data_IF_902188626649
#
_entry.id   IF_902188626649
#
_cell.length_a   1.000
_cell.length_b   1.000
_cell.length_c   1.000
_cell.angle_alpha   90.00
_cell.angle_beta   90.00
_cell.angle_gamma   90.00
#
_symmetry.space_group_name_H-M   'P 1'
#
loop_
_entity.id
_entity.type
_entity.pdbx_description
1 polymer ?
#
# COMPACT_ATOMS: atom_id res chain seq x y z
N UNK A 1 -0.78 -23.72 1.89
CA UNK A 1 1.07 -23.80 1.59
C UNK A 1 1.22 -22.55 0.69
N UNK A 2 0.79 -23.22 -0.38
CA UNK A 2 1.35 -22.60 -1.71
C UNK A 2 0.77 -20.93 -2.16
N UNK A 3 0.04 -20.40 -0.93
CA UNK A 3 -0.91 -19.28 -1.10
C UNK A 3 0.00 -18.29 -0.10
N UNK A 4 0.83 -19.01 1.00
CA UNK A 4 1.62 -18.27 1.60
C UNK A 4 2.55 -17.34 1.40
N UNK A 5 3.37 -17.78 0.17
CA UNK A 5 4.87 -17.31 -0.44
C UNK A 5 4.07 -15.85 -1.89
N UNK A 6 2.97 -15.98 -2.20
CA UNK A 6 2.39 -15.52 -3.23
C UNK A 6 1.79 -13.94 -2.17
N UNK A 7 0.98 -14.33 -1.02
CA UNK A 7 0.24 -12.96 -0.79
C UNK A 7 1.55 -12.08 0.18
N UNK A 8 2.65 -12.62 0.66
CA UNK A 8 4.04 -12.25 1.19
C UNK A 8 4.52 -11.20 -0.36
N UNK A 9 4.42 -11.95 -1.30
CA UNK A 9 5.42 -10.47 -2.21
C UNK A 9 4.35 -9.36 -2.97
N UNK A 10 2.98 -9.03 -2.37
CA UNK A 10 1.78 -7.81 -2.89
C UNK A 10 2.04 -7.27 -1.70
N UNK A 11 1.91 -7.67 -0.14
CA UNK A 11 2.16 -7.05 0.79
C UNK A 11 3.12 -5.90 0.99
N UNK A 12 4.59 -6.47 0.41
CA UNK A 12 5.69 -5.98 0.24
C UNK A 12 5.61 -4.55 -0.90
N UNK A 13 4.44 -4.52 -1.45
CA UNK A 13 4.68 -3.45 -2.49
C UNK A 13 3.60 -2.18 -2.15
N UNK A 14 2.48 -2.32 -1.16
CA UNK A 14 1.86 -1.22 -1.01
C UNK A 14 2.22 -0.36 0.09
N UNK A 15 3.15 1.08 0.18
CA UNK A 15 3.22 1.60 1.09
C UNK A 15 2.04 2.03 1.80
N UNK A 16 1.86 1.05 2.91
CA UNK A 16 0.54 1.34 3.82
C UNK A 16 0.64 2.02 5.32
N UNK A 17 1.45 3.27 4.95
CA UNK A 17 1.59 4.22 6.10
C UNK A 17 1.30 5.48 5.62
N UNK A 18 0.17 6.39 6.13
CA UNK A 18 0.52 7.48 6.03
C UNK A 18 1.97 8.56 5.87
N UNK A 19 2.87 7.82 4.98
CA UNK A 19 3.90 8.47 5.81
C UNK A 19 4.29 9.73 6.51
N UNK A 20 4.56 9.87 7.68
CA UNK A 20 4.85 10.58 8.26
C UNK A 20 5.72 11.62 7.52
N UNK A 21 5.62 12.96 7.81
CA UNK A 21 6.18 13.55 6.93
C UNK A 21 8.00 13.48 7.56
N UNK A 22 8.58 13.61 6.55
CA UNK A 22 10.12 13.52 7.11
C UNK A 22 10.75 14.38 7.81
N UNK A 23 11.70 13.94 8.57
CA UNK A 23 12.34 14.52 10.30
C UNK A 23 13.61 15.06 9.70
N UNK A 24 13.81 16.09 10.35
CA UNK A 24 14.93 16.58 10.10
C UNK A 24 16.11 16.16 10.74
N UNK A 25 17.19 15.63 10.14
CA UNK A 25 18.19 14.83 10.65
C UNK A 25 18.51 15.01 11.86
N UNK A 26 18.65 16.39 12.46
CA UNK A 26 19.43 16.93 13.80
C UNK A 26 18.29 17.01 14.70
N UNK A 27 16.47 16.64 14.18
CA UNK A 27 15.78 16.24 14.81
C UNK A 27 15.50 15.06 15.28
N UNK A 28 15.82 14.34 14.23
CA UNK A 28 16.13 13.07 14.53
C UNK A 28 17.41 11.98 15.76
N UNK A 29 18.33 12.91 15.54
CA UNK A 29 19.65 12.49 16.65
C UNK A 29 18.92 12.98 18.20
N UNK A 30 18.45 14.27 18.13
CA UNK A 30 17.35 14.66 19.31
C UNK A 30 16.74 13.18 19.76
N UNK A 31 16.17 12.77 19.05
CA UNK A 31 15.35 11.95 19.82
C UNK A 31 15.67 10.51 19.90
N UNK A 32 16.77 10.69 19.22
CA UNK A 32 17.65 9.09 19.82
C UNK A 32 18.33 9.43 21.20
N UNK A 33 18.99 10.46 20.90
CA UNK A 33 19.39 10.84 22.97
C UNK A 33 18.47 11.53 23.93
N UNK A 34 17.09 11.21 23.55
CA UNK A 34 16.49 11.46 24.33
C UNK A 34 15.45 10.04 24.65
N UNK A 35 15.90 8.79 23.86
CA UNK A 35 15.54 7.90 23.69
C UNK A 35 16.64 6.97 24.71
N UNK A 36 17.97 7.54 24.82
CA UNK A 36 19.14 6.53 25.28
C UNK A 36 18.67 7.41 26.37
N UNK A 37 18.75 8.53 27.45
CA UNK A 37 18.73 8.97 28.66
C UNK A 37 17.69 8.26 29.37
N UNK A 38 16.40 8.26 28.82
CA UNK A 38 15.17 7.50 28.97
C UNK A 38 15.53 5.95 29.55
N UNK A 39 16.25 5.28 28.72
CA UNK A 39 17.43 3.98 29.27
C UNK A 39 18.49 4.10 30.28
N UNK A 40 18.91 4.96 30.22
CA UNK A 40 19.84 4.76 31.31
C UNK A 40 19.49 5.18 32.70
N UNK A 41 18.12 5.88 32.79
CA UNK A 41 17.27 6.20 33.69
C UNK A 41 16.02 5.00 34.19
N UNK A 42 15.90 3.82 33.23
CA UNK A 42 14.80 2.82 33.33
C UNK A 42 16.21 1.99 34.22
N UNK A 43 17.53 1.69 33.81
CA UNK A 43 18.60 0.84 34.24
C UNK A 43 19.12 1.35 35.76
N UNK A 44 18.93 2.70 35.73
CA UNK A 44 19.43 3.52 37.18
C UNK A 44 17.81 2.56 38.18
N UNK A 45 16.52 2.80 37.64
CA UNK A 45 15.75 2.30 38.63
C UNK A 45 15.61 1.21 38.62
N UNK A 46 15.99 0.40 37.61
CA UNK A 46 16.07 -1.36 37.79
C UNK A 46 16.92 -1.61 39.00
N UNK A 47 18.46 -0.98 38.90
CA UNK A 47 19.24 -1.31 39.98
C UNK A 47 18.86 -1.30 41.27
N UNK A 48 17.38 0.15 41.17
CA UNK A 48 17.03 0.33 43.12
C UNK A 48 15.66 -0.47 42.88
N UNK A 49 15.48 -1.77 42.21
CA UNK A 49 14.66 -2.59 42.51
C UNK A 49 12.99 -2.06 42.28
N UNK A 50 12.91 -0.37 41.64
CA UNK A 50 11.48 -0.17 40.57
C UNK A 50 11.33 -0.53 39.52
N UNK A 51 11.29 -1.69 39.38
CA UNK A 51 10.87 -2.28 37.87
C UNK A 51 9.84 -1.57 37.29
N UNK A 52 8.70 -1.44 38.08
CA UNK A 52 7.30 -0.54 37.36
C UNK A 52 8.20 0.89 36.79
N UNK A 53 8.55 1.76 37.18
CA UNK A 53 9.23 2.76 37.13
C UNK A 53 10.26 2.66 35.78
N UNK A 54 10.99 1.64 35.98
CA UNK A 54 12.27 1.10 35.03
C UNK A 54 11.35 0.51 33.16
N UNK A 55 10.12 0.16 33.50
CA UNK A 55 9.12 -0.51 32.56
C UNK A 55 8.61 0.98 31.82
N UNK A 56 8.33 2.03 32.40
CA UNK A 56 7.47 2.75 32.29
C UNK A 56 8.73 3.92 31.17
N UNK A 57 9.70 4.06 31.55
CA UNK A 57 10.81 5.05 31.04
C UNK A 57 11.25 4.16 29.75
N UNK A 58 11.22 2.86 29.60
CA UNK A 58 11.43 1.69 28.45
C UNK A 58 10.04 2.37 27.23
N UNK A 59 8.82 2.49 27.76
CA UNK A 59 8.00 2.93 26.93
C UNK A 59 7.71 3.94 26.46
N UNK A 60 8.12 4.94 27.40
CA UNK A 60 8.18 6.21 26.99
C UNK A 60 9.50 6.97 25.96
N UNK A 61 11.04 5.87 26.00
CA UNK A 61 11.60 5.64 25.04
C UNK A 61 10.90 5.20 23.47
N UNK A 62 10.26 3.59 23.40
CA UNK A 62 9.52 3.42 22.73
C UNK A 62 8.15 4.72 21.91
N UNK A 63 8.07 5.00 22.83
CA UNK A 63 6.98 6.29 22.17
C UNK A 63 7.62 7.42 21.49
N UNK A 64 8.53 7.88 21.85
CA UNK A 64 9.64 8.80 21.28
C UNK A 64 9.72 8.43 20.40
N UNK A 65 10.60 7.73 19.72
CA UNK A 65 10.74 6.91 18.58
C UNK A 65 9.80 6.45 17.74
N UNK A 66 8.87 6.12 17.80
CA UNK A 66 7.53 5.88 16.92
C UNK A 66 6.96 7.03 15.95
N UNK A 67 6.70 6.51 14.98
CA UNK A 67 6.30 7.42 13.63
C UNK A 67 7.41 8.08 13.05
N UNK A 68 8.43 7.50 13.27
CA UNK A 68 10.04 8.05 12.75
C UNK A 68 9.90 7.10 11.28
N UNK A 69 9.64 7.39 10.65
CA UNK A 69 9.84 6.38 9.34
C UNK A 69 10.99 7.37 7.77
N UNK A 70 11.06 8.12 7.76
CA UNK A 70 11.85 9.00 7.01
C UNK A 70 12.58 10.10 7.94
N UNK A 71 13.65 10.51 7.13
CA UNK A 71 14.75 11.20 7.71
C UNK A 71 15.59 12.45 6.51
N UNK A 72 15.15 13.72 6.98
CA UNK A 72 15.67 13.96 5.93
C UNK A 72 17.25 14.96 6.47
N UNK A 73 17.96 14.85 5.68
CA UNK A 73 19.29 15.45 5.46
C UNK A 73 19.73 16.30 4.56
N UNK A 74 20.91 17.12 4.66
CA UNK A 74 21.36 17.97 3.09
C UNK A 74 21.59 17.25 1.97
N UNK A 75 21.98 15.87 2.63
CA UNK A 75 22.38 14.98 1.58
C UNK A 75 21.13 14.31 0.64
N UNK A 76 19.98 14.38 1.21
CA UNK A 76 18.75 13.83 0.76
C UNK A 76 17.80 13.09 2.22
N UNK A 77 17.18 12.35 1.54
CA UNK A 77 15.79 11.88 2.40
C UNK A 77 16.14 10.49 2.36
N UNK A 78 16.29 9.86 3.83
CA UNK A 78 16.91 8.75 4.02
C UNK A 78 15.71 7.83 4.80
N UNK A 79 15.43 6.75 4.79
CA UNK A 79 14.44 5.70 5.53
C UNK A 79 14.98 5.26 6.45
N UNK A 80 14.33 5.67 7.49
CA UNK A 80 14.90 4.99 8.97
C UNK A 80 14.19 4.00 9.90
N UNK A 81 14.58 2.70 9.46
CA UNK A 81 14.33 1.56 9.77
C UNK A 81 14.49 1.64 11.31
N UNK A 82 13.48 1.54 12.26
CA UNK A 82 13.17 1.65 13.34
C UNK A 82 13.26 0.32 14.38
N UNK A 83 12.62 -0.79 13.08
CA UNK A 83 11.82 -2.19 13.34
C UNK A 83 12.73 -2.77 14.86
N UNK A 84 13.81 -3.21 14.66
CA UNK A 84 14.49 -3.87 15.28
C UNK A 84 14.95 -3.61 16.88
N UNK A 85 15.16 -2.09 16.90
CA UNK A 85 14.67 -1.66 17.86
C UNK A 85 13.69 -1.19 18.53
N UNK A 86 13.14 -1.17 18.32
CA UNK A 86 11.22 -0.85 18.76
C UNK A 86 10.85 -2.43 19.10
N UNK A 87 11.20 -3.50 18.38
CA UNK A 87 10.76 -4.92 19.36
C UNK A 87 11.65 -5.02 20.27
N UNK A 88 13.11 -5.14 20.22
CA UNK A 88 14.40 -4.93 21.52
C UNK A 88 13.57 -3.91 22.84
N UNK A 89 13.03 -2.91 22.55
CA UNK A 89 12.59 -1.79 23.29
C UNK A 89 11.35 -2.57 24.00
N UNK A 90 10.53 -2.97 23.49
CA UNK A 90 9.21 -3.71 23.68
C UNK A 90 9.90 -4.62 24.78
N UNK A 91 10.50 -5.79 24.11
CA UNK A 91 11.18 -7.23 24.65
C UNK A 91 11.70 -7.00 26.07
N UNK A 92 12.53 -5.07 25.84
CA UNK A 92 13.25 -5.00 27.35
C UNK A 92 12.52 -4.72 28.31
N UNK A 93 10.97 -3.86 28.10
CA UNK A 93 9.85 -4.26 29.47
C UNK A 93 10.25 -5.30 30.14
N UNK A 94 10.09 -6.46 29.38
CA UNK A 94 9.55 -7.87 30.04
C UNK A 94 10.68 -8.45 30.36
N UNK A 95 12.07 -8.53 30.21
CA UNK A 95 13.13 -9.20 30.16
C UNK A 95 14.47 -8.34 29.99
N UNK A 96 15.00 -7.94 31.18
CA UNK A 96 16.00 -7.44 31.51
C UNK A 96 17.37 -7.49 30.80
N UNK A 97 17.51 -8.56 30.29
CA UNK A 97 18.32 -9.11 28.95
C UNK A 97 18.14 -8.02 27.59
N UNK A 98 16.94 -8.17 27.85
CA UNK A 98 16.82 -7.36 26.12
C UNK A 98 17.15 -6.02 26.32
N UNK A 99 17.28 -5.58 27.58
CA UNK A 99 17.78 -3.64 27.63
C UNK A 99 19.09 -3.94 27.38
N UNK A 100 19.80 -4.64 27.18
CA UNK A 100 21.49 -4.30 26.74
C UNK A 100 20.87 -4.59 25.50
N UNK A 101 20.23 -5.04 24.77
CA UNK A 101 20.44 -5.37 23.20
C UNK A 101 19.63 -4.07 22.63
N UNK A 102 18.48 -3.53 23.46
CA UNK A 102 17.63 -2.68 22.65
C UNK A 102 19.05 -1.35 22.80
N UNK A 103 19.71 -1.05 23.87
CA UNK A 103 21.01 -0.13 23.75
C UNK A 103 21.88 -0.45 22.90
N UNK A 104 22.24 -1.77 22.16
CA UNK A 104 23.77 -1.65 21.43
C UNK A 104 22.50 -1.13 20.43
N UNK A 105 21.82 -1.82 19.75
CA UNK A 105 20.85 -0.93 18.56
C UNK A 105 20.60 0.97 18.69
N UNK A 106 20.27 1.20 19.71
CA UNK A 106 19.93 2.56 19.96
C UNK A 106 21.60 3.17 19.46
N UNK A 107 22.67 2.57 20.07
CA UNK A 107 24.07 3.37 20.09
C UNK A 107 24.37 3.44 18.64
N UNK A 108 24.04 2.11 17.61
CA UNK A 108 24.48 1.99 16.35
C UNK A 108 23.34 2.89 15.78
N UNK A 109 22.36 3.18 15.76
CA UNK A 109 21.36 4.34 15.21
C UNK A 109 21.23 5.76 15.34
N UNK A 110 22.50 5.78 17.05
CA UNK A 110 22.87 7.39 17.04
C UNK A 110 24.26 7.74 16.46
N UNK A 111 25.25 6.49 16.23
CA UNK A 111 25.80 7.42 15.28
C UNK A 111 25.93 6.79 13.97
N UNK A 112 25.13 6.19 13.48
CA UNK A 112 24.25 6.68 11.63
C UNK A 112 23.68 7.64 11.65
N UNK A 113 22.99 8.61 12.86
CA UNK A 113 22.47 9.82 12.79
C UNK A 113 23.37 10.49 12.66
N UNK A 114 24.51 10.79 13.44
CA UNK A 114 25.72 11.47 13.38
C UNK A 114 26.20 11.80 12.35
N UNK A 115 26.46 10.14 11.46
CA UNK A 115 26.58 10.59 10.24
C UNK A 115 26.22 10.95 9.49
N UNK A 116 24.81 11.44 9.65
CA UNK A 116 23.81 11.73 8.63
C UNK A 116 23.35 13.40 8.78
N UNK A 117 24.19 13.83 9.87
CA UNK A 117 23.85 15.24 10.13
C UNK A 117 25.17 15.90 9.86
N UNK A 118 26.19 14.99 9.83
CA UNK A 118 27.73 15.26 9.21
C UNK A 118 27.87 15.22 7.47
N UNK A 119 26.66 14.67 7.10
CA UNK A 119 26.63 14.20 5.78
C UNK A 119 26.36 15.32 4.55
N UNK A 120 27.78 16.16 4.34
CA UNK A 120 27.50 16.87 3.01
C UNK A 120 26.82 17.00 1.65
N UNK A 121 25.97 17.67 1.11
CA UNK A 121 25.35 16.98 -0.02
C UNK A 121 26.53 16.77 -1.39
N UNK A 122 26.44 15.41 -1.74
CA UNK A 122 27.19 15.17 -2.79
C UNK A 122 26.82 15.87 -4.02
N UNK A 123 27.27 16.83 -4.68
CA UNK A 123 27.18 17.17 -6.00
C UNK A 123 27.98 16.32 -6.68
N UNK A 124 27.59 15.75 -7.33
CA UNK A 124 27.96 14.34 -8.15
C UNK A 124 27.34 14.97 -9.77
N UNK A 125 27.92 15.81 -10.30
CA UNK A 125 27.65 16.62 -11.71
C UNK A 125 27.32 15.25 -12.38
N UNK A 126 26.31 15.03 -13.29
CA UNK A 126 26.01 13.39 -13.77
C UNK A 126 25.97 12.15 -13.64
N UNK A 127 25.84 11.80 -12.17
CA UNK A 127 25.99 11.14 -11.54
C UNK A 127 24.23 10.42 -11.75
N UNK A 128 23.03 11.19 -11.73
CA UNK A 128 22.00 10.97 -12.11
C UNK A 128 21.74 10.50 -14.15
N UNK A 129 22.69 10.83 -14.80
CA UNK A 129 23.13 10.54 -15.98
C UNK A 129 23.78 9.90 -16.69
N UNK A 130 24.53 8.84 -15.78
CA UNK A 130 25.04 7.65 -15.06
C UNK A 130 24.48 6.69 -14.56
N UNK A 131 23.22 7.16 -13.60
CA UNK A 131 22.16 6.13 -13.26
C UNK A 131 21.60 6.12 -14.50
N UNK A 132 20.72 6.96 -14.61
CA UNK A 132 19.96 6.45 -16.10
C UNK A 132 20.53 6.04 -17.04
N UNK A 133 21.70 5.85 -17.85
CA UNK A 133 22.42 5.34 -18.09
C UNK A 133 22.60 3.64 -17.91
N UNK A 134 22.75 3.39 -16.61
CA UNK A 134 23.10 1.85 -16.21
C UNK A 134 21.49 1.52 -15.90
N UNK A 135 20.42 2.28 -15.50
CA UNK A 135 19.08 1.98 -15.76
C UNK A 135 18.19 1.31 -17.19
N UNK A 136 18.85 2.40 -17.87
CA UNK A 136 18.39 2.08 -19.31
C UNK A 136 19.13 0.87 -20.30
N UNK A 137 20.41 1.00 -19.59
CA UNK A 137 20.85 -0.65 -20.26
C UNK A 137 20.49 -1.97 -19.41
N UNK A 138 20.22 -1.94 -18.00
CA UNK A 138 19.87 -3.04 -17.24
C UNK A 138 18.08 -2.70 -17.97
N UNK A 139 17.67 -1.81 -18.13
CA UNK A 139 15.81 -1.59 -18.65
C UNK A 139 16.02 -2.27 -20.38
N UNK A 140 16.92 -2.23 -21.12
CA UNK A 140 16.97 -2.61 -22.54
C UNK A 140 17.57 -3.70 -22.48
N UNK A 141 18.14 -4.60 -21.53
CA UNK A 141 18.05 -5.72 -21.01
C UNK A 141 16.60 -6.68 -20.85
N UNK A 142 16.36 -7.00 -21.92
CA UNK A 142 15.03 -7.80 -21.91
C UNK A 142 14.90 -8.11 -20.34
N UNK A 143 13.77 -7.68 -19.87
CA UNK A 143 13.28 -8.81 -18.66
C UNK A 143 12.96 -10.73 -18.80
N UNK A 144 12.93 -10.45 -20.05
CA UNK A 144 12.57 -11.80 -20.77
C UNK A 144 14.17 -12.90 -20.54
N UNK A 145 15.00 -11.90 -21.34
CA UNK A 145 16.74 -12.60 -21.00
C UNK A 145 17.01 -12.43 -19.12
N UNK A 146 16.56 -11.70 -18.59
CA UNK A 146 16.89 -12.06 -17.24
C UNK A 146 16.19 -13.02 -16.39
N UNK A 147 14.99 -13.04 -16.80
CA UNK A 147 14.00 -14.47 -16.75
C UNK A 147 14.70 -15.79 -17.07
N UNK A 148 14.90 -15.49 -18.26
CA UNK A 148 15.45 -16.87 -19.19
C UNK A 148 16.40 -17.45 -18.23
N UNK A 149 17.78 -16.45 -17.68
CA UNK A 149 18.86 -16.31 -17.43
C UNK A 149 18.67 -17.07 -15.74
N UNK A 150 17.89 -16.60 -15.11
CA UNK A 150 17.15 -16.85 -13.89
C UNK A 150 16.70 -18.28 -13.44
N UNK A 151 15.48 -18.58 -14.76
CA UNK A 151 15.30 -19.64 -14.74
C UNK A 151 16.04 -21.01 -15.39
N UNK A 152 17.06 -20.60 -15.85
CA UNK A 152 18.25 -21.41 -16.82
C UNK A 152 19.06 -21.99 -15.32
N UNK A 153 19.56 -20.63 -14.83
CA UNK A 153 20.71 -20.59 -13.52
C UNK A 153 19.70 -21.75 -12.37
N UNK A 154 18.55 -21.80 -12.50
CA UNK A 154 17.62 -22.66 -11.30
C UNK A 154 17.99 -23.53 -11.72
N UNK A 155 17.87 -24.27 -13.22
CA UNK A 155 17.90 -25.68 -13.31
C UNK A 155 19.42 -26.23 -14.08
N UNK A 156 20.11 -25.45 -13.94
CA UNK A 156 21.90 -25.88 -14.14
C UNK A 156 22.43 -25.61 -12.83
N UNK A 157 22.58 -24.69 -12.21
CA UNK A 157 23.00 -24.25 -10.88
C UNK A 157 23.42 -26.03 -10.10
N UNK A 158 21.58 -26.63 -9.87
CA UNK A 158 22.10 -27.92 -9.04
C UNK A 158 22.67 -29.62 -9.72
N UNK A 159 22.96 -29.14 -10.77
CA UNK A 159 23.90 -30.41 -12.09
C UNK A 159 25.36 -29.75 -12.28
N UNK A 160 25.82 -28.54 -12.06
CA UNK A 160 27.13 -28.52 -12.46
C UNK A 160 27.82 -29.33 -10.85
N UNK A 161 28.31 -30.68 -11.05
CA UNK A 161 29.54 -31.11 -9.79
C UNK A 161 29.20 -32.47 -9.66
N UNK A 162 28.08 -32.81 -9.93
CA UNK A 162 27.98 -34.15 -10.36
C UNK A 162 28.31 -34.81 -11.55
N UNK A 163 28.42 -36.00 -11.86
CA UNK A 163 29.09 -37.03 -13.06
C UNK A 163 27.61 -37.93 -12.72
N UNK A 164 26.67 -37.07 -13.87
CA UNK A 164 25.31 -37.49 -14.02
C UNK A 164 25.47 -38.57 -14.89
N UNK A 165 25.45 -39.99 -14.27
CA UNK A 165 25.66 -41.00 -15.48
C UNK A 165 24.33 -40.74 -16.58
N UNK A 166 24.18 -41.42 -17.59
CA UNK A 166 23.07 -41.52 -18.52
C UNK A 166 21.82 -41.69 -17.69
N UNK A 167 21.04 -40.68 -18.04
CA UNK A 167 19.46 -39.85 -17.86
C UNK A 167 18.43 -41.06 -18.52
N UNK A 168 17.92 -41.72 -17.71
CA UNK A 168 16.71 -42.51 -18.63
C UNK A 168 15.78 -41.81 -19.04
N UNK A 169 15.36 -42.24 -20.20
CA UNK A 169 14.34 -41.78 -21.27
C UNK A 169 13.32 -41.63 -20.23
N UNK A 170 12.94 -42.06 -19.68
CA UNK A 170 11.84 -41.53 -18.48
C UNK A 170 11.37 -40.48 -17.71
N UNK A 171 12.60 -39.82 -17.59
CA UNK A 171 13.21 -38.85 -16.70
C UNK A 171 12.81 -37.47 -17.41
N UNK A 172 13.08 -37.28 -18.70
CA UNK A 172 12.74 -36.09 -19.43
C UNK A 172 10.75 -36.20 -19.76
N UNK A 173 10.45 -37.17 -19.85
CA UNK A 173 9.44 -37.11 -20.11
C UNK A 173 8.14 -36.33 -18.73
N UNK A 174 8.89 -36.97 -17.59
CA UNK A 174 8.20 -36.52 -16.24
C UNK A 174 8.48 -34.85 -15.97
N UNK A 175 10.34 -34.71 -16.55
CA UNK A 175 10.24 -32.98 -16.23
C UNK A 175 9.12 -32.63 -17.25
N UNK A 176 9.18 -32.89 -18.63
CA UNK A 176 8.10 -32.18 -19.42
C UNK A 176 6.62 -31.87 -18.77
N UNK A 177 6.65 -33.30 -18.56
CA UNK A 177 5.14 -33.24 -17.89
C UNK A 177 4.85 -32.46 -16.75
N UNK A 178 5.80 -32.34 -15.71
CA UNK A 178 5.96 -31.40 -14.78
C UNK A 178 5.87 -29.43 -14.82
N UNK A 179 6.89 -29.59 -15.90
CA UNK A 179 6.92 -27.94 -16.81
C UNK A 179 5.60 -27.47 -17.32
N UNK A 180 4.89 -28.20 -18.25
CA UNK A 180 3.75 -28.26 -18.94
C UNK A 180 2.49 -27.61 -17.77
N UNK A 181 2.61 -28.49 -16.61
CA UNK A 181 1.57 -28.55 -15.46
C UNK A 181 2.07 -27.18 -14.71
N UNK A 182 2.80 -26.95 -14.74
CA UNK A 182 3.42 -25.57 -13.81
C UNK A 182 3.17 -24.43 -14.75
N UNK A 183 3.21 -24.61 -16.27
CA UNK A 183 2.88 -23.29 -17.25
C UNK A 183 1.72 -22.99 -17.40
N UNK A 184 0.47 -24.26 -17.69
CA UNK A 184 -0.79 -24.27 -17.52
C UNK A 184 -0.84 -23.68 -15.85
N UNK A 185 -0.73 -23.84 -15.19
CA UNK A 185 -0.96 -23.19 -13.62
C UNK A 185 -0.84 -22.21 -13.69
N UNK A 186 0.54 -21.26 -13.71
CA UNK A 186 0.64 -20.21 -13.85
C UNK A 186 0.39 -19.42 -14.57
N UNK A 187 -0.12 -19.90 -15.92
CA UNK A 187 -0.99 -18.91 -16.92
C UNK A 187 -2.84 -18.83 -16.41
N UNK A 188 -2.43 -20.03 -15.95
CA UNK A 188 -4.02 -20.14 -15.17
C UNK A 188 -4.14 -18.62 -14.04
N UNK A 189 -3.35 -18.80 -13.29
CA UNK A 189 -3.03 -17.66 -12.21
C UNK A 189 -3.25 -16.48 -12.68
N UNK A 190 -2.59 -16.62 -13.66
CA UNK A 190 -2.50 -15.08 -14.42
C UNK A 190 -3.79 -14.32 -15.25
N UNK A 191 -4.36 -15.57 -15.47
CA UNK A 191 -5.57 -15.41 -16.59
C UNK A 191 -6.53 -14.85 -15.58
N UNK A 192 -6.61 -15.81 -14.28
CA UNK A 192 -7.82 -15.44 -13.26
C UNK A 192 -7.19 -13.98 -12.19
N UNK A 193 -6.06 -13.75 -11.94
CA UNK A 193 -5.62 -12.29 -11.85
C UNK A 193 -6.45 -11.21 -12.94
N UNK A 194 -5.79 -11.43 -14.06
CA UNK A 194 -6.23 -10.66 -15.16
C UNK A 194 -7.55 -10.22 -15.41
N UNK A 195 -8.56 -11.58 -15.36
CA UNK A 195 -10.15 -11.24 -15.60
C UNK A 195 -10.84 -10.92 -14.68
N UNK A 196 -10.62 -10.60 -13.40
CA UNK A 196 -10.82 -10.21 -12.42
C UNK A 196 -11.79 -11.36 -11.55
N UNK A 197 -11.92 -12.35 -12.25
CA UNK A 197 -13.56 -14.00 -11.45
C UNK A 197 -12.56 -14.13 -10.66
N UNK A 198 -11.60 -13.56 -9.57
CA UNK A 198 -10.71 -14.25 -8.62
C UNK A 198 -11.11 -13.14 -7.17
N UNK A 199 -11.60 -11.89 -7.85
CA UNK A 199 -11.50 -10.90 -6.53
C UNK A 199 -12.68 -11.09 -5.53
N UNK A 200 -13.64 -11.25 -5.85
CA UNK A 200 -15.42 -11.29 -5.75
C UNK A 200 -15.43 -11.93 -4.23
N UNK A 201 -14.60 -13.09 -3.39
CA UNK A 201 -15.32 -13.59 -2.42
C UNK A 201 -14.40 -13.76 -0.93
N UNK A 202 -12.82 -12.83 -1.06
CA UNK A 202 -12.43 -13.54 0.14
C UNK A 202 -11.73 -11.71 1.07
N UNK A 203 -13.00 -10.66 1.16
CA UNK A 203 -12.27 -9.76 1.67
C UNK A 203 -12.71 -9.61 3.39
N UNK A 204 -12.74 -10.91 3.68
CA UNK A 204 -12.22 -10.84 5.32
C UNK A 204 -11.40 -11.47 6.07
N UNK A 205 -9.92 -10.43 6.19
CA UNK A 205 -9.13 -10.49 7.16
C UNK A 205 -8.65 -9.53 7.79
N UNK A 206 -9.69 -8.59 8.77
CA UNK A 206 -8.84 -8.21 9.64
C UNK A 206 -9.34 -9.10 10.68
N UNK A 207 -8.10 -9.62 10.92
CA UNK A 207 -8.43 -10.66 12.78
C UNK A 207 -8.22 -9.73 13.76
N UNK A 208 -9.44 -9.95 14.03
CA UNK A 208 -9.79 -8.95 15.75
C UNK A 208 -11.38 -8.53 15.34
N UNK A 209 -12.03 -9.52 16.45
CA UNK A 209 -13.20 -9.95 16.53
C UNK A 209 -13.91 -9.65 15.38
N UNK A 210 -14.81 -11.65 15.48
CA UNK A 210 -15.65 -11.71 15.01
C UNK A 210 -16.94 -11.09 15.31
N UNK A 211 -17.45 -9.75 14.24
CA UNK A 211 -18.04 -8.93 14.40
C UNK A 211 -18.79 -9.50 13.05
N UNK A 212 -19.98 -10.05 13.31
CA UNK A 212 -20.68 -9.95 11.46
C UNK A 212 -20.44 -9.12 10.42
N UNK A 213 -20.16 -9.41 9.45
CA UNK A 213 -20.00 -9.10 8.65
C UNK A 213 -20.46 -7.23 8.15
N UNK A 214 -20.17 -6.56 8.39
CA UNK A 214 -20.98 -4.99 8.27
C UNK A 214 -21.60 -4.91 7.46
N UNK A 215 -22.46 -5.03 7.21
CA UNK A 215 -23.47 -4.47 5.78
C UNK A 215 -22.61 -3.01 5.58
N UNK A 216 -22.36 -3.32 4.16
CA UNK A 216 -22.13 -2.39 3.15
C UNK A 216 -22.83 -0.92 3.02
N UNK A 217 -21.52 -0.17 3.28
CA UNK A 217 -22.51 1.21 3.29
C UNK A 217 -23.09 1.78 2.39
N UNK A 218 -24.10 2.75 2.47
CA UNK A 218 -25.32 2.99 1.64
C UNK A 218 -24.52 3.92 0.87
N UNK A 219 -24.98 4.11 -0.53
CA UNK A 219 -24.05 5.84 -1.30
C UNK A 219 -24.98 6.39 -0.44
N UNK A 220 -25.89 6.67 0.46
CA UNK A 220 -26.06 8.01 1.28
C UNK A 220 -25.67 7.98 2.52
N UNK A 221 -24.79 7.11 3.37
CA UNK A 221 -24.02 7.09 4.36
C UNK A 221 -22.87 7.58 3.99
N UNK A 222 -22.23 6.87 2.69
CA UNK A 222 -20.97 7.40 1.81
C UNK A 222 -20.62 8.76 1.60
N UNK A 223 -21.68 9.57 1.25
CA UNK A 223 -22.00 11.01 1.15
C UNK A 223 -21.85 11.75 2.73
N UNK A 224 -22.93 10.93 3.33
CA UNK A 224 -22.61 11.60 4.83
C UNK A 224 -21.20 11.63 5.17
N UNK A 225 -20.21 10.43 5.29
CA UNK A 225 -19.12 10.54 5.83
C UNK A 225 -18.01 11.09 4.82
N UNK A 226 -18.13 11.28 3.71
CA UNK A 226 -17.38 12.21 2.64
C UNK A 226 -17.84 14.11 3.65
N UNK A 227 -18.39 14.20 3.69
CA UNK A 227 -18.74 15.67 4.18
C UNK A 227 -18.02 15.58 5.85
N UNK A 228 -18.16 14.56 6.73
CA UNK A 228 -17.52 14.73 7.82
C UNK A 228 -16.02 14.64 7.46
N UNK A 229 -15.49 13.80 6.53
CA UNK A 229 -14.23 14.05 6.13
C UNK A 229 -13.70 15.66 5.95
N UNK A 230 -14.62 16.29 5.01
CA UNK A 230 -14.25 17.80 4.75
C UNK A 230 -14.35 18.38 5.47
N UNK A 231 -15.21 18.06 6.72
CA UNK A 231 -15.30 19.22 8.05
C UNK A 231 -13.50 18.57 9.33
N UNK A 232 -13.48 17.71 8.48
CA UNK A 232 -12.24 17.63 9.37
C UNK A 232 -11.05 18.12 8.48
N UNK A 233 -11.32 18.84 7.65
CA UNK A 233 -10.12 19.07 6.39
C UNK A 233 -9.65 17.95 5.60
N UNK A 234 -9.77 16.68 5.75
CA UNK A 234 -9.43 15.78 4.93
C UNK A 234 -9.91 15.62 3.61
N UNK A 235 -9.73 16.35 2.45
CA UNK A 235 -10.45 16.65 1.96
C UNK A 235 -10.20 15.38 0.60
N UNK A 236 -9.45 14.46 0.45
CA UNK A 236 -8.80 13.69 0.08
C UNK A 236 -9.65 12.40 0.47
N UNK A 237 -9.89 11.95 1.27
CA UNK A 237 -10.76 11.17 1.89
C UNK A 237 -12.18 11.51 1.34
N UNK A 238 -12.58 12.39 1.54
CA UNK A 238 -13.87 13.60 0.86
C UNK A 238 -14.15 12.37 -0.27
N UNK A 239 -13.19 13.10 -1.24
CA UNK A 239 -13.17 12.94 -2.56
C UNK A 239 -13.71 11.60 -2.84
N UNK A 240 -12.61 10.71 -2.00
CA UNK A 240 -12.72 9.59 -2.39
C UNK A 240 -14.28 8.78 -2.01
N UNK A 241 -14.75 9.27 -0.81
CA UNK A 241 -15.86 8.81 -0.10
C UNK A 241 -17.09 9.18 -1.35
N UNK A 242 -16.89 10.16 -1.68
CA UNK A 242 -17.67 10.75 -2.82
C UNK A 242 -18.26 10.35 -3.85
N UNK A 243 -16.74 9.69 -4.32
CA UNK A 243 -16.72 8.95 -6.05
C UNK A 243 -17.28 7.88 -5.84
N UNK A 244 -16.84 7.08 -4.01
CA UNK A 244 -17.25 5.85 -4.13
C UNK A 244 -18.74 5.86 -4.09
N UNK A 245 -19.53 6.87 -3.42
CA UNK A 245 -21.09 7.11 -3.44
C UNK A 245 -21.34 7.06 -4.52
N UNK A 246 -20.49 7.91 -5.58
CA UNK A 246 -21.36 7.87 -6.99
C UNK A 246 -21.33 6.71 -7.58
N UNK A 247 -19.91 5.91 -7.64
CA UNK A 247 -20.00 4.41 -8.29
C UNK A 247 -21.09 3.05 -7.62
N UNK A 248 -21.58 3.23 -6.60
CA UNK A 248 -22.85 2.68 -5.87
C UNK A 248 -24.16 3.11 -6.58
N UNK A 249 -24.23 4.42 -6.55
CA UNK A 249 -25.75 4.84 -6.49
C UNK A 249 -25.70 4.57 -7.81
N UNK A 250 -24.82 4.89 -8.84
CA UNK A 250 -24.82 4.52 -10.67
C UNK A 250 -24.85 2.98 -10.55
N UNK A 251 -24.09 2.06 -9.62
CA UNK A 251 -24.37 0.43 -9.68
C UNK A 251 -26.35 0.09 -9.54
N UNK A 252 -26.58 0.20 -8.07
CA UNK A 252 -28.42 0.72 -7.53
C UNK A 252 -29.26 1.10 -8.55
N UNK A 253 -28.72 1.86 -9.70
CA UNK A 253 -29.78 2.18 -10.73
C UNK A 253 -29.28 1.22 -12.07
N UNK A 254 -28.67 0.82 -12.00
CA UNK A 254 -28.31 -0.67 -12.96
C UNK A 254 -27.86 0.04 -14.31
N UNK A 255 -27.22 1.35 -13.73
CA UNK A 255 -26.21 2.17 -15.16
C UNK A 255 -25.05 2.05 -15.25
N UNK A 256 -24.16 1.10 -14.25
CA UNK A 256 -23.13 0.06 -14.29
C UNK A 256 -23.12 -0.66 -12.99
N UNK A 257 -21.93 -2.07 -13.09
CA UNK A 257 -21.34 -2.61 -12.55
C UNK A 257 -20.46 -2.57 -11.94
N UNK A 258 -20.66 -1.62 -10.32
CA UNK A 258 -19.75 -1.53 -9.63
C UNK A 258 -18.95 -2.63 -9.55
N UNK A 259 -17.59 -3.01 -9.62
CA UNK A 259 -16.76 -4.03 -8.72
C UNK A 259 -14.93 -3.33 -8.06
N UNK A 260 -14.98 -3.31 -7.09
CA UNK A 260 -13.87 -3.04 -5.90
C UNK A 260 -12.39 -2.92 -6.92
N UNK A 261 -12.47 -4.12 -8.08
CA UNK A 261 -11.14 -4.26 -8.63
C UNK A 261 -11.32 -3.88 -9.67
N UNK A 262 -12.27 -3.10 -10.69
CA UNK A 262 -12.35 -2.52 -11.36
C UNK A 262 -11.42 -1.57 -11.98
N UNK A 263 -10.93 -0.51 -12.82
CA UNK A 263 -10.30 0.84 -13.38
C UNK A 263 -11.35 1.71 -13.54
N UNK A 264 -10.84 3.17 -13.28
CA UNK A 264 -12.00 4.03 -13.91
C UNK A 264 -12.36 4.11 -15.33
N UNK A 265 -11.07 3.64 -16.19
CA UNK A 265 -11.65 3.66 -17.62
C UNK A 265 -12.70 2.47 -17.51
N UNK A 266 -13.01 1.41 -17.06
CA UNK A 266 -14.08 0.55 -17.01
C UNK A 266 -15.64 1.27 -16.94
N UNK A 267 -15.55 1.77 -15.58
CA UNK A 267 -16.74 2.83 -15.25
C UNK A 267 -17.01 3.86 -16.66
N UNK A 268 -15.57 4.05 -17.20
CA UNK A 268 -16.37 4.78 -18.35
C UNK A 268 -16.81 4.12 -20.05
N UNK A 269 -16.16 3.27 -19.96
CA UNK A 269 -16.57 2.42 -21.04
C UNK A 269 -18.02 1.39 -20.51
N UNK A 270 -18.55 1.55 -19.19
CA UNK A 270 -19.75 0.96 -19.21
C UNK A 270 -20.82 2.13 -18.98
N UNK A 271 -20.25 3.13 -18.33
CA UNK A 271 -21.34 4.56 -18.59
C UNK A 271 -21.54 4.72 -20.31
N UNK A 272 -20.71 5.06 -21.23
CA UNK A 272 -20.95 5.47 -22.51
C UNK A 272 -21.62 4.08 -23.52
N UNK A 273 -21.80 2.80 -22.85
CA UNK A 273 -22.72 2.10 -23.30
C UNK A 273 -24.45 2.55 -23.08
N UNK A 274 -24.63 3.44 -21.99
CA UNK A 274 -25.77 3.29 -21.03
C UNK A 274 -26.12 4.68 -21.40
N UNK A 275 -25.84 5.65 -21.59
CA UNK A 275 -25.24 6.99 -21.20
C UNK A 275 -24.40 7.88 -21.70
N UNK A 276 -23.79 7.82 -22.65
CA UNK A 276 -22.98 8.36 -23.27
C UNK A 276 -22.81 10.08 -23.26
N UNK A 277 -24.36 10.66 -22.71
CA UNK A 277 -24.38 12.27 -22.33
C UNK A 277 -23.17 12.65 -21.29
N UNK A 278 -23.28 11.46 -20.10
CA UNK A 278 -23.04 11.45 -18.96
C UNK A 278 -21.11 11.30 -18.78
N UNK A 279 -20.47 10.82 -19.79
CA UNK A 279 -19.38 10.40 -20.07
C UNK A 279 -17.79 11.79 -19.73
N UNK A 280 -18.19 12.85 -20.49
CA UNK A 280 -17.70 13.83 -19.71
C UNK A 280 -17.45 14.37 -18.42
N UNK A 281 -18.54 14.39 -17.75
CA UNK A 281 -18.71 14.48 -16.62
C UNK A 281 -17.95 13.73 -15.53
N UNK A 282 -17.82 12.24 -15.84
CA UNK A 282 -17.47 10.96 -14.84
C UNK A 282 -15.74 11.13 -15.46
N UNK A 283 -15.50 11.57 -16.30
CA UNK A 283 -14.42 11.64 -16.97
C UNK A 283 -13.23 13.02 -15.99
N UNK A 284 -14.18 13.74 -16.00
CA UNK A 284 -13.53 14.95 -15.22
C UNK A 284 -13.38 14.54 -13.46
N UNK A 285 -14.63 14.13 -13.00
CA UNK A 285 -14.10 13.69 -12.07
C UNK A 285 -13.07 12.61 -11.47
N UNK A 286 -12.82 11.60 -12.42
CA UNK A 286 -11.80 10.69 -12.63
C UNK A 286 -10.25 11.10 -12.92
N UNK A 287 -10.04 11.97 -13.44
CA UNK A 287 -9.19 13.02 -13.94
C UNK A 287 -8.84 13.60 -12.65
N UNK A 288 -9.54 14.60 -11.94
CA UNK A 288 -9.22 15.18 -10.51
C UNK A 288 -9.00 14.34 -9.31
N UNK A 289 -9.60 13.03 -9.61
CA UNK A 289 -8.90 11.95 -8.52
C UNK A 289 -7.97 11.65 -8.73
N UNK A 290 -7.39 11.60 -10.01
CA UNK A 290 -5.91 10.67 -10.38
C UNK A 290 -5.20 11.67 -10.15
N UNK A 291 -5.48 13.17 -10.59
CA UNK A 291 -4.10 13.92 -10.02
C UNK A 291 -4.02 14.30 -8.24
N UNK A 292 -4.89 13.85 -7.53
CA UNK A 292 -5.09 14.37 -6.06
C UNK A 292 -4.58 12.82 -5.61
N UNK A 293 -4.54 11.34 -6.31
CA UNK A 293 -4.23 10.32 -5.75
C UNK A 293 -2.87 10.08 -5.99
N UNK A 294 -2.33 10.59 -7.17
CA UNK A 294 -0.90 10.77 -7.74
C UNK A 294 0.17 11.70 -8.01
N UNK A 295 -0.80 12.97 -8.19
CA UNK A 295 0.42 13.86 -8.11
C UNK A 295 0.72 14.52 -6.65
N UNK A 296 0.92 14.18 -6.03
CA UNK A 296 1.33 14.09 -4.54
C UNK A 296 1.72 15.76 -3.43
N UNK A 297 0.19 16.30 -4.26
CA UNK A 297 -0.11 16.98 -3.22
C UNK A 297 -1.45 17.43 -2.47
N UNK A 298 -1.21 17.75 -1.31
CA UNK A 298 -2.60 17.90 -0.56
C UNK A 298 -3.47 18.08 -1.01
N UNK A 299 -4.29 17.58 -0.90
CA UNK A 299 -6.14 18.22 -1.80
C UNK A 299 -6.36 19.07 -0.68
N UNK A 300 -6.95 20.26 -1.78
CA UNK A 300 -7.75 21.50 -0.79
C UNK A 300 -9.27 21.59 -0.85
N UNK A 301 -9.89 22.60 -0.57
CA UNK A 301 -11.76 22.39 -0.39
C UNK A 301 -12.03 22.86 -1.30
N UNK A 302 -11.45 23.57 -2.20
CA UNK A 302 -12.11 23.91 -3.60
C UNK A 302 -12.22 23.03 -4.70
N UNK A 303 -11.18 22.01 -4.31
CA UNK A 303 -11.13 20.44 -5.09
C UNK A 303 -11.92 19.26 -4.61
N UNK A 304 -12.14 19.35 -3.32
CA UNK A 304 -13.46 19.22 -2.95
C UNK A 304 -14.51 19.72 -3.41
N UNK A 305 -14.89 20.89 -3.40
CA UNK A 305 -15.91 21.30 -4.04
C UNK A 305 -16.51 21.38 -5.19
N UNK A 306 -15.07 20.91 -5.76
CA UNK A 306 -15.78 20.83 -7.40
C UNK A 306 -15.78 19.34 -7.93
N UNK A 307 -15.03 17.71 -6.85
CA UNK A 307 -15.67 16.71 -7.09
C UNK A 307 -17.23 16.57 -6.78
N UNK A 308 -16.99 17.71 -5.43
CA UNK A 308 -18.90 17.03 -4.89
C UNK A 308 -19.98 18.05 -6.09
N UNK A 309 -19.82 18.96 -6.78
CA UNK A 309 -20.78 19.30 -7.86
C UNK A 309 -20.41 18.15 -8.87
N UNK A 310 -19.62 17.85 -9.54
CA UNK A 310 -19.66 16.32 -10.64
C UNK A 310 -20.35 15.60 -9.93
N UNK A 311 -20.33 15.05 -8.66
CA UNK A 311 -21.01 13.97 -8.22
C UNK A 311 -22.52 14.49 -7.87
N UNK A 312 -23.01 15.40 -8.10
CA UNK A 312 -24.16 15.75 -7.83
C UNK A 312 -24.79 16.45 -9.15
N UNK A 313 -23.85 16.11 -9.81
CA UNK A 313 -24.43 16.40 -11.06
C UNK A 313 -25.08 15.64 -11.61
N UNK A 314 -23.77 13.92 -12.15
CA UNK A 314 -23.93 12.79 -12.09
C UNK A 314 -25.09 12.14 -11.59
N UNK A 315 -25.04 12.40 -10.08
CA UNK A 315 -26.16 11.74 -9.76
C UNK A 315 -27.44 12.10 -9.86
N UNK A 316 -28.27 13.57 -9.94
CA UNK A 316 -29.23 13.94 -10.57
C UNK A 316 -29.74 13.80 -11.70
N UNK A 317 -28.93 13.37 -12.50
CA UNK A 317 -28.78 13.25 -13.94
C UNK A 317 -29.39 11.40 -14.35
N UNK A 318 -28.33 10.48 -12.98
CA UNK A 318 -28.80 9.21 -12.97
C UNK A 318 -30.13 9.10 -12.55
N UNK A 319 -30.33 9.57 -11.60
CA UNK A 319 -31.72 9.24 -10.87
C UNK A 319 -33.34 10.09 -11.77
N UNK A 320 -32.82 10.69 -12.98
CA UNK A 320 -33.72 11.05 -13.81
C UNK A 320 -34.13 10.34 -14.83
N UNK A 321 -33.57 9.23 -14.96
CA UNK A 321 -33.35 7.83 -16.27
C UNK A 321 -34.29 7.00 -15.46
N UNK A 322 -34.15 7.02 -14.30
CA UNK A 322 -35.08 5.79 -13.22
C UNK A 322 -36.37 6.04 -13.18
N UNK A 323 -36.56 7.40 -12.77
CA UNK A 323 -37.98 7.76 -13.31
C UNK A 323 -39.23 7.47 -14.26
N UNK A 324 -38.08 7.50 -15.63
CA UNK A 324 -38.66 7.65 -16.78
C UNK A 324 -38.79 5.99 -17.38
N UNK A 325 -38.68 5.49 -17.11
CA UNK A 325 -38.67 3.42 -17.00
C UNK A 325 -39.90 2.96 -16.29
N UNK A 326 -40.34 3.64 -15.17
CA UNK A 326 -41.11 3.73 -14.81
C UNK A 326 -42.57 4.14 -15.15
N UNK A 327 -42.47 4.62 -16.14
CA UNK A 327 -44.05 4.81 -16.86
C UNK A 327 -45.04 3.58 -16.61
N UNK A 328 -46.13 3.68 -15.65
CA UNK A 328 -47.18 2.66 -15.80
C UNK A 328 -47.81 2.34 -16.76
N UNK A 329 -47.30 1.13 -16.92
CA UNK A 329 -48.01 0.07 -17.99
C UNK A 329 -49.26 0.77 -17.58
N UNK A 330 -50.42 0.30 -18.72
CA UNK A 330 -51.44 0.75 -18.83
C UNK A 330 -52.48 -0.35 -18.20
N UNK A 331 -52.92 0.84 -17.11
CA UNK A 331 -54.33 0.08 -15.88
C UNK A 331 -54.96 -0.44 -17.02
N UNK A 332 -55.29 -1.69 -17.19
CA UNK A 332 -55.98 -2.80 -17.60
C UNK A 332 -57.27 -2.74 -17.27
N UNK A 333 -57.97 -1.36 -17.68
CA UNK A 333 -59.50 -1.19 -16.71
C UNK A 333 -60.24 -2.41 -17.51
N UNK A 334 -61.02 -3.05 -16.57
CA UNK A 334 -61.67 -4.11 -16.42
C UNK A 334 -63.42 -3.18 -16.76
#
# INVERSE_FOLDING_TARGET
MRRALATLLLVLWLPSAAASAPLPAGAYAGRLEEAAALLDEAERLAQQGDETAARRRIYAAADRLSGVDAVWADAGDVEADLTDLMDSLRGAAEDPEALSRARGLLAEHLHAAADLVEAEPVHAPGARASLDRALAQVAGQSLLDRAREWVLGLFTRPLQGKELGPVPPSVWWIGGAVGALALAWAGFALYRGLTGHGAGTEGTWREGRRTEPARPPTPAELLHAAQEAADRSDYLAAVRLSHLALLQHLDGLGIIRYQPAQTDREHERQLARRRPDLVPALRSLHDLLEGLLYGGRPARADEFRQAESLVMQLWREGDATSGSAATPGPSSSA
#
